data_IF_104685555600
#
_entry.id   IF_104685555600
#
_cell.length_a   1.000
_cell.length_b   1.000
_cell.length_c   1.000
_cell.angle_alpha   90.00
_cell.angle_beta   90.00
_cell.angle_gamma   90.00
#
_symmetry.space_group_name_H-M   'P 1'
#
loop_
_entity.id
_entity.type
_entity.pdbx_description
1 polymer ?
#
# COMPACT_ATOMS: atom_id res chain seq x y z
N UNK A 1 4.19 9.27 29.90
CA UNK A 1 4.99 9.96 28.56
C UNK A 1 4.38 10.91 27.99
N UNK A 2 4.82 11.95 27.92
CA UNK A 2 4.18 13.43 26.94
C UNK A 2 5.15 13.19 25.83
N UNK A 3 4.55 12.57 24.84
CA UNK A 3 5.22 12.42 23.33
C UNK A 3 5.59 14.26 23.05
N UNK A 4 7.00 14.69 23.05
CA UNK A 4 7.59 16.08 22.72
C UNK A 4 7.07 16.03 21.67
N UNK A 5 6.62 17.09 21.07
CA UNK A 5 5.52 17.06 19.61
C UNK A 5 6.74 17.55 18.58
N UNK A 6 7.22 16.98 17.51
CA UNK A 6 8.58 16.90 16.69
C UNK A 6 8.20 18.05 15.70
N UNK A 7 7.97 19.08 16.39
CA UNK A 7 7.50 20.71 15.61
C UNK A 7 8.99 21.02 14.39
N UNK A 8 9.61 20.05 13.79
CA UNK A 8 10.55 19.89 12.83
C UNK A 8 9.98 20.60 11.42
N UNK A 9 9.95 21.72 10.81
CA UNK A 9 9.33 21.59 9.48
C UNK A 9 10.22 21.25 8.45
N UNK A 10 11.53 20.68 8.42
CA UNK A 10 12.25 20.39 7.50
C UNK A 10 12.11 18.53 8.08
N UNK A 11 11.63 18.02 8.87
CA UNK A 11 11.69 16.64 9.02
C UNK A 11 10.24 16.66 8.35
N UNK A 12 9.03 16.97 8.59
CA UNK A 12 8.19 16.92 7.76
C UNK A 12 8.17 16.72 6.11
N UNK A 13 9.17 17.86 5.78
CA UNK A 13 9.39 17.94 4.27
C UNK A 13 10.03 16.53 3.91
N UNK A 14 10.77 16.31 4.50
CA UNK A 14 11.68 15.13 4.04
C UNK A 14 10.47 13.86 4.03
N UNK A 15 9.65 13.79 5.01
CA UNK A 15 8.30 12.16 5.28
C UNK A 15 7.64 12.64 4.07
N UNK A 16 7.16 13.90 3.80
CA UNK A 16 6.46 14.13 2.45
C UNK A 16 6.82 14.00 1.38
N UNK A 17 8.40 14.10 1.38
CA UNK A 17 8.64 13.64 0.12
C UNK A 17 9.21 11.93 0.17
N UNK A 18 9.41 11.32 1.27
CA UNK A 18 9.69 9.97 1.17
C UNK A 18 8.11 9.29 0.61
N UNK A 19 6.92 10.01 1.58
CA UNK A 19 5.96 9.37 1.18
C UNK A 19 5.67 9.45 -0.37
N UNK A 20 5.76 10.48 -1.27
CA UNK A 20 5.27 11.04 -2.35
C UNK A 20 6.22 9.14 -3.23
N UNK A 21 7.79 9.34 -2.91
CA UNK A 21 8.42 8.27 -3.78
C UNK A 21 7.61 6.94 -3.68
N UNK A 22 7.24 6.90 -1.98
CA UNK A 22 6.80 5.45 -1.83
C UNK A 22 5.42 5.38 -2.66
N UNK A 23 4.13 6.21 -2.31
CA UNK A 23 3.22 5.95 -3.18
C UNK A 23 3.61 5.74 -4.71
N UNK A 24 4.06 6.43 -5.46
CA UNK A 24 4.99 6.68 -6.59
C UNK A 24 4.67 4.75 -7.24
N UNK A 25 5.99 4.35 -5.85
CA UNK A 25 6.39 3.02 -5.97
C UNK A 25 4.86 2.08 -6.53
N UNK A 26 4.08 2.19 -5.19
CA UNK A 26 2.87 1.43 -4.94
C UNK A 26 2.22 1.38 -6.32
N UNK A 27 1.96 2.75 -6.99
CA UNK A 27 1.25 2.84 -7.83
C UNK A 27 1.49 2.25 -9.00
N UNK A 28 3.08 2.15 -9.34
CA UNK A 28 3.36 1.40 -10.75
C UNK A 28 3.57 -0.38 -9.87
N UNK A 29 3.58 -0.79 -9.16
CA UNK A 29 3.51 -2.15 -8.71
C UNK A 29 1.71 -2.33 -8.92
N UNK A 30 0.76 -1.68 -8.67
CA UNK A 30 -0.18 -2.07 -8.96
C UNK A 30 -0.90 -1.98 -10.32
N UNK A 31 -0.05 -1.02 -10.98
CA UNK A 31 -0.09 -1.01 -12.52
C UNK A 31 0.22 -2.42 -12.84
N UNK A 32 1.09 -2.56 -12.81
CA UNK A 32 2.10 -3.54 -13.19
C UNK A 32 1.43 -4.65 -13.28
N UNK A 33 0.80 -4.84 -11.88
CA UNK A 33 -0.04 -6.38 -11.30
C UNK A 33 -1.10 -6.09 -11.91
N UNK A 34 -2.18 -5.23 -12.42
CA UNK A 34 -3.36 -5.27 -12.98
C UNK A 34 -2.80 -5.97 -14.70
N UNK A 35 -1.80 -4.82 -15.31
CA UNK A 35 -1.39 -5.80 -16.82
C UNK A 35 -1.03 -7.27 -16.45
N UNK A 36 -0.18 -7.81 -15.70
CA UNK A 36 0.08 -9.16 -15.92
C UNK A 36 -1.02 -9.89 -15.27
N UNK A 37 -2.41 -9.48 -15.05
CA UNK A 37 -3.45 -10.31 -13.97
C UNK A 37 -2.40 -10.89 -13.00
N UNK A 38 -1.94 -10.34 -12.18
CA UNK A 38 -1.72 -11.14 -10.58
C UNK A 38 -2.37 -10.08 -9.88
N UNK A 39 -3.07 -10.66 -8.88
CA UNK A 39 -3.85 -9.93 -7.50
C UNK A 39 -3.33 -9.04 -6.83
N UNK A 40 -4.00 -8.09 -6.83
CA UNK A 40 -3.66 -7.10 -5.53
C UNK A 40 -4.61 -7.03 -4.18
N UNK A 41 -3.18 -6.93 -3.88
CA UNK A 41 -3.44 -7.42 -1.92
C UNK A 41 -3.32 -5.85 -1.40
N UNK A 42 -4.32 -6.17 -0.73
CA UNK A 42 -4.38 -4.54 0.27
C UNK A 42 -4.96 -5.08 2.27
N UNK A 43 -4.85 -4.14 2.91
CA UNK A 43 -5.70 -4.51 4.06
C UNK A 43 -6.78 -3.42 4.54
N UNK A 44 -8.10 -4.44 4.87
CA UNK A 44 -9.00 -3.10 4.65
C UNK A 44 -9.63 -3.87 6.38
N UNK A 45 -9.95 -3.00 7.50
CA UNK A 45 -10.14 -2.97 8.47
C UNK A 45 -9.11 -3.94 9.52
N UNK A 46 -7.57 -4.00 9.16
CA UNK A 46 -6.57 -4.96 9.83
C UNK A 46 -6.43 -6.22 9.18
N UNK A 47 -7.45 -6.27 8.18
CA UNK A 47 -7.64 -8.18 7.29
C UNK A 47 -7.27 -7.75 6.06
N UNK A 48 -6.30 -8.87 5.87
CA UNK A 48 -5.81 -9.04 4.24
C UNK A 48 -6.85 -9.38 3.13
N UNK A 49 -6.96 -8.31 2.06
CA UNK A 49 -7.95 -9.11 1.24
C UNK A 49 -7.03 -9.01 -0.14
N UNK A 50 -7.41 -9.96 -1.10
CA UNK A 50 -6.82 -9.86 -2.52
C UNK A 50 -8.05 -9.82 -3.45
N UNK A 51 -7.85 -8.73 -4.49
CA UNK A 51 -8.55 -8.32 -5.63
C UNK A 51 -8.34 -9.18 -6.78
N UNK A 52 -8.76 -9.94 -6.96
CA UNK A 52 -8.63 -11.01 -8.15
C UNK A 52 -8.99 -10.08 -9.51
N UNK A 53 -8.01 -10.58 -10.79
CA UNK A 53 -7.88 -9.91 -12.08
C UNK A 53 -9.07 -10.23 -12.75
N UNK A 54 -10.56 -10.86 -12.10
CA UNK A 54 -11.81 -10.46 -12.65
C UNK A 54 -12.77 -9.75 -11.58
N UNK A 55 -11.98 -8.89 -10.70
CA UNK A 55 -12.51 -8.05 -9.57
C UNK A 55 -12.98 -8.55 -8.71
N UNK A 56 -13.12 -10.03 -8.29
CA UNK A 56 -13.61 -10.44 -6.83
C UNK A 56 -12.68 -10.42 -6.36
N UNK A 57 -13.01 -10.09 -4.75
CA UNK A 57 -12.87 -9.94 -3.62
C UNK A 57 -12.94 -11.32 -2.78
N UNK A 58 -11.42 -11.36 -1.95
CA UNK A 58 -11.60 -12.33 -1.20
C UNK A 58 -10.38 -12.07 0.20
N UNK A 59 -10.59 -12.95 0.75
CA UNK A 59 -9.29 -13.04 2.20
C UNK A 59 -8.96 -14.24 2.21
N UNK A 60 -9.32 -15.08 1.36
CA UNK A 60 -8.13 -16.50 0.60
C UNK A 60 -7.28 -15.95 -0.05
N UNK A 61 -6.05 -16.30 0.37
CA UNK A 61 -4.81 -15.76 -0.93
C UNK A 61 -4.54 -16.92 -1.51
N UNK A 62 -4.64 -16.42 -3.15
CA UNK A 62 -4.58 -16.55 -4.14
C UNK A 62 -2.93 -16.90 -4.59
N UNK A 63 -2.12 -17.09 -3.56
CA UNK A 63 -0.93 -17.33 -3.39
C UNK A 63 0.02 -18.78 -2.87
N UNK A 64 -1.14 -19.02 -1.82
CA UNK A 64 -0.97 -20.26 -0.91
C UNK A 64 -1.83 -21.40 -1.56
N UNK A 65 -0.72 -22.24 -2.15
CA UNK A 65 -1.41 -23.47 -2.77
C UNK A 65 -1.34 -24.66 -1.44
#
# INVERSE_FOLDING_TARGET
MKAKSINNPEFFHRMAELVAIANAGVRNALEENRRRRIPIVFSLLGKIYYRLPDGTITHKSPFKG
#
